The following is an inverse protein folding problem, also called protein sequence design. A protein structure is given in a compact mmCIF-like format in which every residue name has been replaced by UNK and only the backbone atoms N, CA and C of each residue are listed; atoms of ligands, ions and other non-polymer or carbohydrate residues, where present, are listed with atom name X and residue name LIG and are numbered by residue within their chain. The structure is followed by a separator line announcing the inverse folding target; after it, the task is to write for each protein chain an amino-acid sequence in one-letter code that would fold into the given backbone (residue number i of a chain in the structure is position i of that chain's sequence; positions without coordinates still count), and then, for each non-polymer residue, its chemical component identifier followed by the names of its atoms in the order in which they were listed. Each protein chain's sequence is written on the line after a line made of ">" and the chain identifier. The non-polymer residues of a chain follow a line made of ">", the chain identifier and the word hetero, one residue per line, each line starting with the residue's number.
data_IF_071707345295
#
_entry.id   IF_071707345295
#
_cell.length_a   1.000
_cell.length_b   1.000
_cell.length_c   1.000
_cell.angle_alpha   90.00
_cell.angle_beta   90.00
_cell.angle_gamma   90.00
#
_symmetry.space_group_name_H-M   'P 1'
#
loop_
_entity.id
_entity.type
_entity.pdbx_description
1 polymer ?
#
# COMPACT_ATOMS: atom_id res chain seq x y z
N UNK A 1 -1.20 -37.52 -15.44
CA UNK A 1 -0.67 -37.02 -14.09
C UNK A 1 0.01 -35.82 -14.44
N UNK A 2 0.20 -35.03 -14.60
CA UNK A 2 1.19 -33.73 -14.83
C UNK A 2 1.70 -33.45 -13.17
N UNK A 3 3.31 -33.71 -12.62
CA UNK A 3 3.45 -33.71 -12.13
C UNK A 3 4.11 -32.07 -11.67
N UNK A 4 2.94 -31.38 -10.90
CA UNK A 4 3.14 -29.69 -10.98
C UNK A 4 4.93 -29.76 -9.92
N UNK A 5 5.84 -29.04 -10.68
CA UNK A 5 6.73 -28.55 -9.35
C UNK A 5 6.93 -27.81 -8.63
N UNK A 6 7.28 -27.37 -7.52
CA UNK A 6 7.34 -26.65 -6.24
C UNK A 6 7.82 -25.19 -6.73
N UNK A 7 8.05 -24.69 -7.76
CA UNK A 7 8.33 -23.81 -8.75
C UNK A 7 7.05 -23.29 -9.69
N UNK A 8 6.77 -24.18 -10.29
CA UNK A 8 4.81 -23.97 -10.52
C UNK A 8 4.60 -23.04 -9.66
N UNK A 9 4.84 -21.79 -9.90
CA UNK A 9 3.96 -20.55 -9.37
C UNK A 9 3.18 -20.03 -10.29
N UNK A 10 1.59 -19.80 -10.28
CA UNK A 10 0.97 -19.36 -10.99
C UNK A 10 0.56 -17.57 -10.34
N UNK A 11 2.06 -17.40 -10.13
CA UNK A 11 1.94 -15.37 -9.20
C UNK A 11 3.02 -15.01 -9.99
N UNK A 12 3.40 -14.31 -11.02
CA UNK A 12 5.08 -13.72 -11.49
C UNK A 12 4.75 -12.82 -10.66
N UNK A 13 4.46 -12.51 -9.18
CA UNK A 13 4.95 -11.16 -8.50
C UNK A 13 5.56 -11.55 -7.64
N UNK A 14 6.71 -10.24 -7.71
CA UNK A 14 8.48 -10.11 -7.25
C UNK A 14 7.43 -10.20 -5.10
N UNK A 15 9.14 -11.05 -5.01
CA UNK A 15 8.75 -11.51 -3.25
C UNK A 15 8.20 -10.28 -1.95
N UNK A 16 8.62 -8.87 -2.78
CA UNK A 16 8.44 -7.73 -2.13
C UNK A 16 6.82 -7.41 -2.15
N UNK A 17 6.33 -7.74 -3.45
CA UNK A 17 4.67 -7.33 -3.44
C UNK A 17 3.65 -8.47 -2.40
N UNK A 18 4.42 -9.89 -2.50
CA UNK A 18 3.43 -10.81 -1.79
C UNK A 18 3.61 -10.74 -0.05
N UNK A 19 5.01 -10.13 0.28
CA UNK A 19 5.42 -9.68 1.65
C UNK A 19 4.66 -8.31 2.09
N UNK A 20 3.93 -7.70 1.47
CA UNK A 20 2.78 -6.36 1.59
C UNK A 20 2.29 -6.59 2.94
N UNK A 21 2.32 -5.73 3.85
CA UNK A 21 1.42 -5.86 5.01
C UNK A 21 0.38 -5.25 4.18
N UNK A 22 -1.12 -6.18 4.83
CA UNK A 22 -2.61 -6.14 4.55
C UNK A 22 -2.89 -5.15 5.64
N UNK A 23 -2.92 -5.38 6.97
CA UNK A 23 -3.34 -4.94 8.12
C UNK A 23 -2.72 -3.63 8.63
N UNK A 24 -3.17 -2.56 9.42
CA UNK A 24 -2.23 -1.35 10.36
C UNK A 24 -1.19 -2.39 11.06
N UNK A 25 -1.34 -3.43 11.47
CA UNK A 25 -0.99 -4.30 12.66
C UNK A 25 0.19 -5.11 11.91
N UNK A 26 0.43 -5.59 10.95
CA UNK A 26 1.10 -5.76 10.18
C UNK A 26 2.22 -4.72 9.84
N UNK A 27 2.06 -3.84 10.22
CA UNK A 27 3.07 -2.78 9.41
C UNK A 27 4.08 -2.42 10.02
N UNK A 28 5.45 -2.51 10.13
CA UNK A 28 6.92 -2.82 10.95
C UNK A 28 6.87 -1.59 10.70
N UNK A 29 7.51 -0.85 11.87
CA UNK A 29 8.27 0.28 12.24
C UNK A 29 7.34 1.32 11.96
N UNK A 30 7.87 3.04 11.92
CA UNK A 30 7.30 4.31 11.66
C UNK A 30 6.81 4.33 13.33
N UNK A 31 6.72 3.68 14.16
CA UNK A 31 5.97 3.75 15.32
C UNK A 31 5.92 4.99 15.75
N UNK A 32 6.60 5.92 15.40
CA UNK A 32 6.92 7.49 15.77
C UNK A 32 5.02 8.25 15.32
N UNK A 33 4.54 7.66 13.91
CA UNK A 33 3.82 8.01 13.66
C UNK A 33 2.45 6.94 13.92
N UNK A 34 2.54 5.54 13.63
CA UNK A 34 1.82 4.38 13.46
C UNK A 34 1.94 4.20 14.96
N UNK A 35 2.21 4.35 16.00
CA UNK A 35 2.16 3.94 17.04
C UNK A 35 0.82 3.65 18.16
N UNK A 36 0.47 3.31 19.15
CA UNK A 36 -0.64 3.52 19.57
C UNK A 36 -0.59 4.69 20.40
N UNK A 37 -2.09 5.40 19.85
CA UNK A 37 -2.20 6.52 20.58
C UNK A 37 -2.15 7.80 19.20
N UNK A 38 -1.17 7.48 18.62
CA UNK A 38 -0.68 8.22 17.16
C UNK A 38 -1.27 9.29 16.77
N UNK A 39 -1.15 10.56 16.06
CA UNK A 39 -2.28 11.24 15.64
C UNK A 39 -2.85 10.48 14.35
N UNK A 40 -1.80 9.76 13.35
CA UNK A 40 -2.02 9.09 12.13
C UNK A 40 -2.79 8.28 12.45
N UNK A 41 -2.49 7.26 13.07
CA UNK A 41 -2.83 5.60 13.33
C UNK A 41 -4.54 5.75 13.81
N UNK A 42 -4.92 7.04 14.85
CA UNK A 42 -6.31 7.18 15.24
C UNK A 42 -7.32 7.63 14.19
N UNK A 43 -6.35 8.79 12.96
CA UNK A 43 -7.12 9.11 12.23
C UNK A 43 -7.89 7.64 10.88
N UNK A 44 -6.56 7.09 10.68
CA UNK A 44 -6.74 5.66 10.13
C UNK A 44 -8.19 4.80 10.50
N UNK A 45 -7.68 4.52 12.39
CA UNK A 45 -8.95 3.78 12.62
C UNK A 45 -9.70 4.21 12.96
N UNK A 46 -10.37 5.55 13.16
CA UNK A 46 -11.76 6.14 12.45
C UNK A 46 -11.65 6.74 11.42
N UNK A 47 -11.83 6.07 10.36
CA UNK A 47 -11.93 6.50 9.23
C UNK A 47 -12.04 7.86 8.74
N UNK A 48 -11.27 8.52 9.49
CA UNK A 48 -11.47 10.14 8.96
C UNK A 48 -10.15 10.52 8.03
N UNK A 49 -9.62 9.79 7.35
CA UNK A 49 -8.32 10.49 6.47
C UNK A 49 -8.63 11.22 5.93
N UNK A 50 -8.08 12.31 5.71
CA UNK A 50 -7.28 13.54 5.14
C UNK A 50 -6.20 12.85 4.19
N UNK A 51 -6.60 14.48 2.70
CA UNK A 51 -5.11 14.25 1.89
C UNK A 51 -3.94 14.53 2.44
N UNK A 52 -2.69 13.52 1.80
CA UNK A 52 -1.91 12.98 2.58
C UNK A 52 -0.62 13.41 1.90
N UNK A 53 0.73 13.63 1.99
CA UNK A 53 2.28 13.48 1.58
C UNK A 53 2.91 12.68 1.88
N UNK A 54 3.23 11.18 2.00
CA UNK A 54 4.25 10.42 2.79
C UNK A 54 6.02 11.06 1.80
N UNK A 55 6.37 11.09 2.85
CA UNK A 55 7.86 11.78 2.61
C UNK A 55 8.63 11.05 2.87
N UNK A 56 9.64 10.35 2.41
CA UNK A 56 10.94 9.48 3.17
C UNK A 56 11.85 8.67 2.14
N UNK A 57 12.89 8.09 2.30
CA UNK A 57 14.14 7.52 1.86
C UNK A 57 12.97 6.27 1.10
N UNK A 58 13.78 5.93 -0.08
CA UNK A 58 13.35 4.21 -0.70
C UNK A 58 13.30 3.56 0.43
N UNK A 59 12.04 2.43 0.01
CA UNK A 59 11.80 1.38 0.99
C UNK A 59 10.98 1.49 2.24
N UNK A 60 11.07 2.69 3.17
CA UNK A 60 10.63 2.87 3.97
C UNK A 60 9.03 2.89 4.41
N UNK A 61 8.25 1.76 3.18
CA UNK A 61 7.11 1.72 3.39
C UNK A 61 6.02 2.88 2.95
N UNK A 62 5.91 3.77 2.21
CA UNK A 62 5.33 5.05 1.56
C UNK A 62 4.04 3.99 1.03
N UNK A 63 4.30 3.62 -0.37
CA UNK A 63 3.51 2.88 -1.23
C UNK A 63 2.88 1.42 0.06
N UNK A 64 3.25 1.08 0.41
CA UNK A 64 2.69 0.21 1.45
C UNK A 64 1.71 0.67 2.29
N UNK A 65 2.60 1.89 3.02
CA UNK A 65 0.98 2.16 4.10
C UNK A 65 -0.10 2.77 3.30
N UNK A 66 0.00 3.40 2.32
CA UNK A 66 -0.90 4.24 1.04
C UNK A 66 -2.48 2.76 1.12
N UNK A 67 -1.56 1.47 0.87
CA UNK A 67 -2.51 0.17 0.58
C UNK A 67 -2.93 -0.19 1.67
N UNK A 68 -2.31 -0.25 2.94
CA UNK A 68 -2.80 -0.83 3.91
C UNK A 68 -4.04 0.32 4.83
N UNK A 69 -4.18 1.81 4.81
CA UNK A 69 -5.57 2.93 4.51
C UNK A 69 -6.07 2.08 4.18
N UNK A 70 -6.17 2.42 2.24
CA UNK A 70 -7.33 1.83 1.16
C UNK A 70 -7.62 0.75 2.07
N UNK A 71 -6.93 -0.16 2.31
CA UNK A 71 -7.98 -1.62 2.69
C UNK A 71 -8.80 -1.55 4.14
N UNK A 72 -7.83 -0.60 5.56
CA UNK A 72 -8.79 -0.58 6.27
C UNK A 72 -10.04 0.56 5.92
N UNK A 73 -9.71 1.69 5.32
CA UNK A 73 -11.03 2.24 5.05
C UNK A 73 -11.81 1.97 3.66
N UNK A 74 -11.57 0.84 3.35
CA UNK A 74 -12.33 0.20 2.13
C UNK A 74 -12.59 0.75 0.97
N UNK A 75 -11.44 1.94 0.57
CA UNK A 75 -11.47 3.18 -0.37
C UNK A 75 -10.37 2.45 -1.58
N UNK A 76 -10.92 2.57 -2.66
CA UNK A 76 -10.70 2.52 -3.85
C UNK A 76 -8.94 2.56 -4.26
N UNK A 77 -8.13 1.87 -4.07
CA UNK A 77 -6.90 2.18 -3.90
C UNK A 77 -6.08 2.06 -5.90
N UNK A 78 -5.59 3.25 -6.12
CA UNK A 78 -5.03 3.07 -7.63
C UNK A 78 -3.66 3.87 -7.46
N UNK A 79 -2.66 2.57 -7.73
CA UNK A 79 -1.04 3.34 -7.88
C UNK A 79 -1.05 3.83 -8.95
N UNK A 80 -0.52 5.15 -8.82
CA UNK A 80 0.22 5.74 -10.24
C UNK A 80 1.67 6.16 -10.19
N UNK A 81 2.45 6.44 -11.21
CA UNK A 81 3.72 6.58 -11.14
C UNK A 81 4.30 7.72 -11.65
N UNK A 82 4.43 8.90 -11.53
CA UNK A 82 5.13 9.86 -12.18
C UNK A 82 5.69 9.54 -13.18
N UNK A 83 6.71 8.74 -13.13
CA UNK A 83 8.40 8.22 -13.80
C UNK A 83 7.52 7.69 -15.05
N UNK A 84 6.33 6.77 -15.06
CA UNK A 84 5.99 5.80 -16.04
C UNK A 84 4.74 5.99 -16.33
N UNK A 85 3.74 7.03 -15.72
CA UNK A 85 2.71 7.13 -16.47
C UNK A 85 2.30 9.09 -16.77
N UNK A 86 1.96 9.36 -18.23
CA UNK A 86 1.76 10.44 -18.48
C UNK A 86 0.15 11.20 -18.00
N UNK A 87 -0.36 12.14 -18.28
CA UNK A 87 -1.70 12.79 -18.09
C UNK A 87 -2.35 12.09 -18.81
N UNK A 88 -2.22 11.63 -20.32
CA UNK A 88 -3.35 10.75 -20.48
C UNK A 88 -3.97 9.34 -19.36
N UNK A 89 -3.33 8.68 -19.16
CA UNK A 89 -3.68 7.50 -18.02
C UNK A 89 -4.21 8.27 -16.33
N UNK A 90 -3.66 9.60 -16.30
CA UNK A 90 -4.22 10.01 -15.17
C UNK A 90 -5.62 10.28 -15.46
N UNK A 91 -5.99 11.04 -16.31
CA UNK A 91 -7.87 11.57 -16.86
C UNK A 91 -7.93 10.04 -17.03
N UNK A 92 -8.07 9.11 -17.29
CA UNK A 92 -8.60 7.58 -17.73
C UNK A 92 -8.93 7.22 -16.10
N UNK A 93 -8.32 7.91 -14.85
CA UNK A 93 -8.73 7.59 -13.60
C UNK A 93 -9.64 7.92 -13.11
N UNK A 94 -9.80 9.66 -13.60
CA UNK A 94 -10.41 10.46 -12.46
C UNK A 94 -12.01 10.46 -13.03
N UNK A 95 -12.11 10.16 -14.38
CA UNK A 95 -13.48 9.73 -15.23
C UNK A 95 -13.91 8.81 -14.64
#
# INVERSE_FOLDING_TARGET
>A
MEQRTLFERDNAQPLAARLRPQTIEEYVGQTHLMGEGKVLRRLIESDQISSMIFWGPPGVGKTTLARVIANHTKAAFIDFSAVTSGIKEIRAVME
#
